data_IF_070035960020
#
_entry.id   IF_070035960020
#
_cell.length_a   1.000
_cell.length_b   1.000
_cell.length_c   1.000
_cell.angle_alpha   90.00
_cell.angle_beta   90.00
_cell.angle_gamma   90.00
#
_symmetry.space_group_name_H-M   'P 1'
#
loop_
_entity.id
_entity.type
_entity.pdbx_description
1 polymer ?
#
# COMPACT_ATOMS: atom_id res chain seq x y z
N UNK A 1 -1.51 -11.95 -13.15
CA UNK A 1 -1.56 -10.49 -12.50
C UNK A 1 -2.66 -9.71 -13.20
N UNK A 2 -2.84 -8.47 -12.80
CA UNK A 2 -4.15 -7.94 -13.28
C UNK A 2 -3.72 -6.69 -14.24
N UNK A 3 -4.30 -6.80 -15.19
CA UNK A 3 -4.22 -5.31 -16.14
C UNK A 3 -3.80 -3.74 -15.18
N UNK A 4 -4.00 -3.93 -14.39
CA UNK A 4 -3.92 -2.49 -13.39
C UNK A 4 -2.93 -2.79 -12.93
N UNK A 5 -2.54 -3.92 -12.06
CA UNK A 5 -1.26 -3.65 -11.77
C UNK A 5 0.12 -3.89 -12.50
N UNK A 6 -0.32 -4.79 -13.80
CA UNK A 6 0.74 -4.51 -14.80
C UNK A 6 0.96 -2.88 -15.44
N UNK A 7 0.16 -2.31 -15.61
CA UNK A 7 0.24 -0.88 -16.08
C UNK A 7 0.39 0.16 -14.45
N UNK A 8 0.27 -0.21 -13.70
CA UNK A 8 1.19 0.76 -12.34
C UNK A 8 2.34 0.39 -12.06
N UNK A 9 2.95 -0.91 -12.36
CA UNK A 9 4.21 -1.09 -12.16
C UNK A 9 4.65 -0.57 -13.37
N UNK A 10 4.01 -0.61 -14.92
CA UNK A 10 4.91 0.21 -16.13
C UNK A 10 5.09 1.75 -15.84
N UNK A 11 4.11 2.70 -15.42
CA UNK A 11 3.72 3.98 -14.96
C UNK A 11 4.83 4.22 -13.41
N UNK A 12 5.19 3.53 -12.85
CA UNK A 12 6.23 3.49 -11.39
C UNK A 12 7.58 3.18 -12.43
N UNK A 13 8.15 2.62 -13.13
CA UNK A 13 9.32 2.46 -13.60
C UNK A 13 9.19 3.28 -14.80
N UNK A 14 8.12 4.27 -15.43
CA UNK A 14 8.54 5.26 -16.36
C UNK A 14 8.93 6.78 -15.28
N UNK A 15 8.42 6.69 -14.47
CA UNK A 15 8.17 8.09 -13.54
C UNK A 15 9.71 7.99 -12.74
N UNK A 16 10.38 6.64 -12.44
CA UNK A 16 11.59 6.83 -12.05
C UNK A 16 12.69 6.43 -12.92
N UNK A 17 12.84 5.90 -14.36
CA UNK A 17 13.67 6.42 -15.23
C UNK A 17 13.65 7.80 -15.82
N UNK A 18 12.61 8.52 -16.12
CA UNK A 18 12.58 9.79 -16.57
C UNK A 18 11.66 10.79 -15.76
N UNK A 19 12.51 11.56 -16.02
CA UNK A 19 11.46 12.83 -15.67
C UNK A 19 10.37 13.57 -16.52
N UNK A 20 9.31 13.06 -16.55
CA UNK A 20 7.93 13.29 -17.55
C UNK A 20 7.22 14.10 -17.08
N UNK A 21 6.99 15.35 -17.46
CA UNK A 21 6.78 16.60 -17.59
C UNK A 21 5.09 16.74 -17.20
N UNK A 22 4.00 15.99 -18.24
CA UNK A 22 2.98 15.93 -18.08
C UNK A 22 2.30 15.29 -18.22
N UNK A 23 1.35 14.91 -18.54
CA UNK A 23 -0.18 13.83 -18.49
C UNK A 23 0.01 13.48 -19.73
N UNK A 24 0.03 14.02 -20.79
CA UNK A 24 0.29 13.37 -22.19
C UNK A 24 1.47 12.97 -22.51
N UNK A 25 2.17 13.46 -21.88
CA UNK A 25 3.84 12.57 -22.27
C UNK A 25 3.43 11.26 -21.20
N UNK A 26 3.33 11.23 -20.37
CA UNK A 26 2.98 9.74 -19.44
C UNK A 26 1.88 8.92 -20.30
N UNK A 27 1.01 9.24 -21.45
CA UNK A 27 0.05 8.53 -21.55
C UNK A 27 0.77 8.39 -22.94
N UNK A 28 1.17 9.20 -23.73
CA UNK A 28 2.41 8.37 -24.94
C UNK A 28 3.36 7.32 -24.75
N UNK A 29 4.12 7.60 -23.94
CA UNK A 29 4.64 6.56 -23.20
C UNK A 29 4.28 5.32 -23.14
N UNK A 30 3.04 5.24 -22.29
CA UNK A 30 2.01 4.02 -21.79
C UNK A 30 1.90 3.51 -23.39
N UNK A 31 1.22 4.35 -24.39
CA UNK A 31 1.39 3.84 -25.92
C UNK A 31 2.26 3.05 -26.32
N UNK A 32 3.21 3.81 -26.14
CA UNK A 32 4.46 3.31 -26.91
C UNK A 32 4.91 1.88 -26.02
N UNK A 33 5.30 1.71 -24.94
CA UNK A 33 4.90 0.27 -23.89
C UNK A 33 3.91 -0.83 -24.39
N UNK A 34 2.64 -0.13 -25.67
CA UNK A 34 1.38 -1.01 -25.59
C UNK A 34 0.44 -0.92 -25.02
N UNK A 35 0.20 0.13 -23.95
CA UNK A 35 -0.77 0.41 -22.73
C UNK A 35 -1.57 1.55 -23.30
N UNK A 36 -2.62 1.05 -23.71
CA UNK A 36 -3.41 1.96 -24.15
C UNK A 36 -4.53 2.71 -22.63
N UNK A 37 -4.70 3.94 -22.31
CA UNK A 37 -5.55 4.57 -21.21
C UNK A 37 -6.00 5.51 -21.64
N UNK A 38 -7.03 6.18 -20.89
CA UNK A 38 -8.16 7.13 -21.31
C UNK A 38 -7.54 8.00 -20.39
N UNK A 39 -7.50 9.67 -20.60
CA UNK A 39 -7.27 10.90 -19.64
C UNK A 39 -7.80 10.17 -18.28
N UNK A 40 -9.04 10.03 -18.38
CA UNK A 40 -9.91 9.60 -16.89
C UNK A 40 -9.25 8.68 -15.74
N UNK A 41 -8.73 7.70 -16.79
CA UNK A 41 -7.77 6.38 -16.29
C UNK A 41 -6.66 6.51 -15.60
N UNK A 42 -5.59 7.41 -16.07
CA UNK A 42 -4.68 7.85 -16.61
C UNK A 42 -4.69 8.86 -15.08
N UNK A 43 -5.55 9.81 -14.70
CA UNK A 43 -5.43 11.17 -13.44
C UNK A 43 -6.34 9.90 -12.51
N UNK A 44 -6.54 8.62 -12.48
CA UNK A 44 -6.93 7.82 -11.69
C UNK A 44 -6.01 7.28 -11.35
N UNK A 45 -5.05 6.37 -12.05
CA UNK A 45 -3.70 5.66 -11.98
C UNK A 45 -2.58 6.91 -11.06
N UNK A 46 -2.51 8.14 -11.37
CA UNK A 46 -1.63 9.28 -10.74
C UNK A 46 -2.01 9.44 -9.06
N UNK A 47 -3.00 9.21 -9.31
CA UNK A 47 -3.78 9.29 -7.68
C UNK A 47 -3.35 8.06 -6.61
N UNK A 48 -3.71 6.86 -7.47
CA UNK A 48 -3.36 5.34 -6.95
C UNK A 48 -1.93 5.36 -6.59
N UNK A 49 -1.17 6.05 -7.48
CA UNK A 49 0.53 5.91 -7.18
C UNK A 49 0.92 6.76 -6.27
N UNK A 50 -0.11 7.97 -5.99
CA UNK A 50 0.92 9.04 -4.88
C UNK A 50 1.95 9.81 -6.35
N UNK A 51 1.43 9.58 -7.50
CA UNK A 51 2.42 11.05 -8.40
C UNK A 51 1.56 12.12 -7.74
N UNK A 52 3.16 13.04 -7.29
CA UNK A 52 2.87 14.50 -7.47
C UNK A 52 4.05 15.46 -8.24
N UNK A 53 3.09 16.11 -8.59
CA UNK A 53 4.73 17.23 -9.72
C UNK A 53 5.53 17.96 -8.66
N UNK A 54 6.28 17.52 -8.81
CA UNK A 54 7.20 18.61 -8.20
C UNK A 54 7.57 19.56 -9.36
N UNK A 55 8.08 21.33 -8.38
CA UNK A 55 9.05 21.84 -9.47
C UNK A 55 10.25 22.14 -9.19
N UNK A 56 11.25 22.07 -9.72
CA UNK A 56 12.23 22.34 -9.84
C UNK A 56 12.94 23.36 -10.35
N UNK A 57 13.44 24.50 -10.26
CA UNK A 57 14.05 25.74 -10.81
C UNK A 57 12.91 26.39 -11.79
N UNK A 58 13.01 26.08 -13.58
CA UNK A 58 12.05 26.16 -14.29
C UNK A 58 11.30 24.86 -14.66
N UNK A 59 11.61 23.75 -14.13
CA UNK A 59 11.00 22.76 -14.36
C UNK A 59 9.76 22.00 -13.73
N UNK A 60 8.94 21.58 -14.48
CA UNK A 60 8.14 20.55 -13.65
C UNK A 60 8.12 19.29 -13.72
N UNK A 61 8.13 17.83 -12.86
CA UNK A 61 7.70 16.76 -13.53
C UNK A 61 7.19 15.90 -12.10
N UNK A 62 7.03 14.82 -12.60
CA UNK A 62 6.19 13.37 -11.49
C UNK A 62 7.37 12.79 -11.20
N UNK A 63 6.88 12.86 -9.95
CA UNK A 63 7.89 11.90 -8.80
C UNK A 63 6.72 10.87 -8.16
N UNK A 64 7.23 10.10 -7.30
CA UNK A 64 6.22 9.18 -6.58
C UNK A 64 6.63 9.85 -5.56
N UNK A 65 5.62 10.16 -4.64
CA UNK A 65 5.42 10.70 -3.42
C UNK A 65 5.76 9.64 -2.53
N UNK A 66 6.81 8.89 -2.19
CA UNK A 66 7.02 7.52 -1.05
C UNK A 66 6.44 8.17 0.33
N UNK A 67 6.08 9.74 0.67
CA UNK A 67 6.11 10.31 2.07
C UNK A 67 4.66 10.33 2.70
N UNK A 68 4.07 10.30 1.12
CA UNK A 68 2.34 10.43 1.07
C UNK A 68 1.96 8.85 1.50
N UNK A 69 0.92 8.74 2.64
CA UNK A 69 0.26 7.61 2.99
C UNK A 69 -0.32 6.88 1.62
N UNK A 70 -0.32 5.68 1.45
CA UNK A 70 -1.44 4.71 0.10
C UNK A 70 -2.59 4.87 0.78
N UNK A 71 -3.27 4.66 -0.42
CA UNK A 71 -4.72 4.86 0.06
C UNK A 71 -4.96 3.28 1.43
N UNK A 72 -4.10 2.45 0.95
CA UNK A 72 -4.27 1.57 1.65
C UNK A 72 -3.97 1.68 3.19
N UNK A 73 -2.81 2.05 3.24
CA UNK A 73 -2.44 2.64 4.72
C UNK A 73 -3.03 3.77 5.46
N UNK A 74 -4.02 4.22 4.76
CA UNK A 74 -5.25 5.23 5.45
C UNK A 74 -6.07 4.17 5.63
N UNK A 75 -6.69 3.69 4.93
CA UNK A 75 -7.67 2.54 4.95
C UNK A 75 -7.43 1.38 6.14
N UNK A 76 -6.04 1.23 6.02
CA UNK A 76 -5.79 0.25 7.47
C UNK A 76 -5.75 1.20 8.52
N UNK A 77 -5.50 2.27 9.26
CA UNK A 77 -5.18 3.22 9.89
C UNK A 77 -7.01 3.20 10.23
N UNK A 78 -8.20 3.12 9.32
CA UNK A 78 -9.16 3.68 9.72
C UNK A 78 -9.78 2.43 10.31
N UNK A 79 -9.33 0.94 9.75
CA UNK A 79 -9.72 -0.20 10.05
C UNK A 79 -9.22 -0.31 11.41
N UNK A 80 -8.09 0.10 11.81
CA UNK A 80 -7.41 -0.42 13.17
C UNK A 80 -8.07 0.31 14.38
N UNK A 81 -8.39 1.53 13.73
CA UNK A 81 -9.45 2.55 14.74
C UNK A 81 -10.77 1.93 14.98
N UNK A 82 -11.62 1.41 14.53
CA UNK A 82 -12.50 1.28 14.42
C UNK A 82 -12.97 -0.31 14.96
N UNK A 83 -11.78 -0.96 14.02
CA UNK A 83 -12.56 -2.85 14.77
C UNK A 83 -10.89 -3.64 14.94
N UNK A 84 -9.54 -2.66 15.09
CA UNK A 84 -8.92 -3.52 15.90
C UNK A 84 -8.90 -3.91 17.82
N UNK A 85 -8.97 -5.44 18.22
CA UNK A 85 -9.30 -5.64 19.62
C UNK A 85 -7.77 -6.10 19.77
N UNK A 86 -7.08 -6.77 19.22
CA UNK A 86 -5.87 -7.00 19.36
C UNK A 86 -4.98 -7.34 18.62
N UNK A 87 -3.62 -6.98 18.73
CA UNK A 87 -2.08 -7.13 18.13
C UNK A 87 -1.27 -7.45 18.40
N UNK A 88 -0.70 -9.13 18.01
CA UNK A 88 0.67 -9.23 19.37
C UNK A 88 1.42 -10.19 18.50
N UNK A 89 2.78 -10.12 18.26
CA UNK A 89 3.61 -11.26 17.97
C UNK A 89 3.61 -12.36 18.24
N UNK A 90 4.03 -13.46 17.80
CA UNK A 90 3.86 -14.77 18.30
C UNK A 90 4.54 -15.43 17.73
N UNK A 91 6.11 -15.85 17.92
CA UNK A 91 7.11 -16.82 17.14
C UNK A 91 7.52 -15.85 16.03
N UNK A 92 7.04 -17.02 14.81
CA UNK A 92 7.38 -16.18 13.19
C UNK A 92 5.79 -15.58 12.67
N UNK A 93 5.02 -15.12 13.47
CA UNK A 93 3.70 -14.61 13.47
C UNK A 93 2.88 -13.23 14.39
N UNK A 94 2.17 -12.59 13.46
CA UNK A 94 1.30 -11.51 14.27
C UNK A 94 0.10 -11.82 14.10
N UNK A 95 -0.86 -12.15 15.38
CA UNK A 95 -2.21 -12.18 15.83
C UNK A 95 -3.01 -11.07 15.47
N UNK A 96 -3.53 -10.70 14.29
CA UNK A 96 -4.63 -9.63 14.49
C UNK A 96 -6.29 -10.26 14.88
N UNK A 97 -6.36 -9.72 15.96
CA UNK A 97 -7.92 -10.08 16.26
C UNK A 97 -8.46 -8.26 16.17
N UNK A 98 -9.48 -8.90 15.60
CA UNK A 98 -10.69 -7.70 14.95
C UNK A 98 -12.15 -7.58 15.52
N UNK A 99 -13.10 -6.98 15.52
CA UNK A 99 -14.71 -7.07 15.32
C UNK A 99 -14.82 -8.08 14.52
N UNK A 100 -16.15 -8.69 14.95
CA UNK A 100 -16.21 -10.13 14.17
C UNK A 100 -17.12 -9.36 12.83
N UNK A 101 -16.35 -10.58 11.49
CA UNK A 101 -17.06 -10.27 10.05
C UNK A 101 -15.61 -9.07 9.36
N UNK A 102 -14.86 -8.40 9.74
CA UNK A 102 -14.04 -7.44 9.38
C UNK A 102 -12.32 -8.48 9.01
N UNK A 103 -11.99 -9.58 10.43
CA UNK A 103 -10.56 -10.35 9.27
C UNK A 103 -10.08 -10.27 8.02
N UNK A 104 -10.73 -10.92 7.24
CA UNK A 104 -10.97 -10.81 5.51
C UNK A 104 -10.48 -9.07 5.14
N UNK A 105 -11.48 -8.63 5.54
CA UNK A 105 -11.09 -7.39 5.28
C UNK A 105 -9.62 -6.68 5.40
N UNK A 106 -9.29 -6.68 6.58
CA UNK A 106 -7.81 -6.74 7.10
C UNK A 106 -6.87 -7.22 6.64
N UNK A 107 -7.23 -8.90 6.32
CA UNK A 107 -6.17 -9.40 5.37
C UNK A 107 -6.08 -8.85 4.08
N UNK A 108 -7.00 -8.69 3.33
CA UNK A 108 -7.23 -7.85 1.90
C UNK A 108 -6.39 -6.65 1.89
N UNK A 109 -6.18 -5.62 3.06
CA UNK A 109 -5.60 -4.51 3.36
C UNK A 109 -4.09 -5.25 2.84
N UNK A 110 -4.21 -5.93 4.23
CA UNK A 110 -2.37 -6.31 4.56
C UNK A 110 -1.89 -6.50 2.94
N UNK A 111 -2.17 -7.47 2.49
CA UNK A 111 -1.66 -7.95 1.01
C UNK A 111 -1.93 -7.27 0.40
N UNK A 112 -2.32 -6.19 -0.17
CA UNK A 112 -2.35 -5.02 -0.92
C UNK A 112 -1.63 -3.94 -0.34
N UNK A 113 -1.03 -4.02 0.77
CA UNK A 113 -0.29 -2.74 1.18
C UNK A 113 1.59 -3.80 0.56
N UNK A 114 1.73 -5.30 0.48
CA UNK A 114 2.55 -5.55 0.01
C UNK A 114 3.90 -5.94 0.78
N UNK A 115 3.60 -5.57 2.38
CA UNK A 115 5.01 -5.60 3.39
C UNK A 115 6.09 -6.64 3.16
N UNK A 116 7.13 -6.15 3.06
CA UNK A 116 8.63 -7.10 2.79
C UNK A 116 8.57 -8.32 3.63
N UNK A 117 7.93 -7.81 4.92
CA UNK A 117 7.75 -9.14 6.11
C UNK A 117 6.83 -10.47 6.00
N UNK A 118 5.76 -9.60 5.20
CA UNK A 118 4.77 -10.60 5.56
C UNK A 118 4.55 -11.70 4.09
N UNK A 119 4.78 -12.80 4.30
CA UNK A 119 4.82 -14.34 3.57
C UNK A 119 3.56 -14.51 2.86
N UNK A 120 2.72 -14.30 3.85
CA UNK A 120 1.06 -14.40 3.85
C UNK A 120 -0.24 -14.11 5.15
N UNK A 121 -1.23 -13.62 4.50
CA UNK A 121 -2.23 -13.35 5.86
C UNK A 121 -3.56 -14.87 5.37
N UNK A 122 -3.41 -15.56 6.96
CA UNK A 122 -4.68 -16.45 6.96
C UNK A 122 -6.12 -15.69 7.97
N UNK A 123 -6.97 -15.18 7.39
CA UNK A 123 -7.81 -14.86 7.86
C UNK A 123 -9.62 -15.59 8.06
N UNK A 124 -9.29 -15.91 9.77
CA UNK A 124 -11.10 -16.34 10.17
C UNK A 124 -12.26 -15.28 9.71
N UNK A 125 -13.19 -15.01 10.73
CA UNK A 125 -14.42 -14.33 11.07
C UNK A 125 -13.56 -13.29 11.22
N UNK A 126 -12.91 -13.12 13.00
CA UNK A 126 -12.44 -12.28 14.16
C UNK A 126 -10.73 -12.41 13.60
N UNK A 127 -10.32 -13.00 13.40
CA UNK A 127 -8.54 -13.32 13.75
C UNK A 127 -8.00 -13.26 12.09
N UNK A 128 -7.32 -12.15 12.16
CA UNK A 128 -5.83 -12.84 11.14
C UNK A 128 -4.87 -13.23 11.28
N UNK A 129 -4.15 -14.22 10.92
CA UNK A 129 -3.02 -14.82 11.27
C UNK A 129 -2.47 -14.39 10.06
N UNK A 130 -1.27 -13.24 10.27
CA UNK A 130 0.01 -12.61 9.90
C UNK A 130 1.10 -13.54 9.86
N UNK A 131 1.47 -13.95 8.39
CA UNK A 131 3.20 -15.02 8.78
C UNK A 131 3.77 -14.20 8.07
N UNK A 132 5.25 -14.26 8.77
CA UNK A 132 5.88 -13.96 8.65
C UNK A 132 7.33 -15.00 8.93
N UNK A 133 9.00 -14.69 7.43
CA UNK A 133 9.64 -15.97 7.64
C UNK A 133 10.38 -16.15 9.00
N UNK A 134 10.51 -15.45 9.65
CA UNK A 134 11.24 -15.24 10.87
C UNK A 134 10.53 -14.83 12.01
N UNK A 135 11.10 -14.97 12.99
CA UNK A 135 10.86 -14.30 14.60
C UNK A 135 11.07 -12.83 14.49
N UNK A 136 12.58 -12.63 13.97
CA UNK A 136 12.82 -11.21 13.48
C UNK A 136 11.54 -10.27 12.95
N UNK A 137 11.51 -11.05 12.01
CA UNK A 137 10.49 -10.63 10.65
C UNK A 137 9.55 -10.31 11.35
N UNK A 138 8.55 -11.53 12.34
CA UNK A 138 7.52 -10.98 12.94
C UNK A 138 7.36 -10.15 13.80
N UNK A 139 8.26 -9.50 14.54
CA UNK A 139 9.10 -8.67 15.19
C UNK A 139 8.62 -6.81 14.47
N UNK A 140 9.37 -6.59 13.74
CA UNK A 140 9.62 -5.96 12.38
C UNK A 140 7.88 -5.59 11.73
N UNK A 141 7.52 -6.81 11.59
CA UNK A 141 5.93 -6.03 10.48
C UNK A 141 5.01 -5.59 12.32
N UNK A 142 5.32 -6.42 13.34
CA UNK A 142 4.08 -5.81 14.51
C UNK A 142 4.50 -4.66 15.01
N UNK A 143 5.89 -3.97 14.66
CA UNK A 143 6.27 -2.65 14.98
C UNK A 143 5.74 -1.73 14.05
N UNK A 144 5.98 -2.21 12.97
CA UNK A 144 5.17 -1.46 11.62
C UNK A 144 3.99 -1.58 11.55
N UNK A 145 3.49 -2.63 11.97
CA UNK A 145 1.73 -2.43 11.85
C UNK A 145 1.50 -1.52 13.68
N UNK A 146 2.06 -1.46 14.56
CA UNK A 146 1.53 -0.27 15.38
C UNK A 146 1.64 1.06 14.90
N UNK A 147 2.19 1.24 13.71
CA UNK A 147 2.06 2.71 13.40
C UNK A 147 1.24 2.93 12.99
N UNK A 148 0.49 2.10 12.44
CA UNK A 148 -1.18 2.32 12.09
C UNK A 148 -2.29 2.36 13.36
N UNK A 149 -1.88 1.68 14.14
CA UNK A 149 -2.85 1.78 15.08
C UNK A 149 -2.70 2.93 16.18
N UNK A 150 -4.44 3.48 16.74
CA UNK A 150 -4.19 4.36 17.59
C UNK A 150 -3.45 4.70 18.44
N UNK A 151 -2.30 5.86 19.00
CA UNK A 151 -1.85 6.03 20.03
C UNK A 151 -2.12 4.72 21.49
N UNK A 152 -3.30 5.23 21.81
CA UNK A 152 -3.97 4.77 23.25
C UNK A 152 -3.92 3.17 23.31
N UNK A 153 -3.68 2.84 21.96
CA UNK A 153 -4.28 1.29 21.91
C UNK A 153 -3.48 0.43 22.73
N UNK A 154 -1.84 0.98 22.74
CA UNK A 154 -0.99 0.14 23.21
C UNK A 154 -0.37 0.97 24.71
N UNK A 155 -1.26 2.14 25.17
CA UNK A 155 -0.27 2.69 26.20
C UNK A 155 -1.49 2.33 27.47
N UNK A 156 -0.45 1.09 27.93
CA UNK A 156 -0.64 0.87 29.70
C UNK A 156 0.21 0.92 30.22
#
# INVERSE_FOLDING_TARGET
MNKIESRHRLIRSLVLEKKIHTQQELQDLLSANGVTVTQSTLSRDIKALNLVKVHEADISYYIINSMAPSRWEKRLRLYMEDALIMLRPVQHQVVMKTLPGLAQSFGAILDALELPQIVATVCGDDVCLIICEDNPSAIECFDKLKEFAPPFFFSK
#
